data_IF_047342987586
#
_entry.id   IF_047342987586
#
_cell.length_a   1.000
_cell.length_b   1.000
_cell.length_c   1.000
_cell.angle_alpha   90.00
_cell.angle_beta   90.00
_cell.angle_gamma   90.00
#
_symmetry.space_group_name_H-M   'P 1'
#
loop_
_entity.id
_entity.type
_entity.pdbx_description
1 polymer ?
#
# COMPACT_ATOMS: atom_id res chain seq x y z
N UNK A 1 -23.60 9.14 -12.28
CA UNK A 1 -22.55 7.66 -12.36
C UNK A 1 -22.07 7.51 -11.21
N UNK A 2 -22.79 6.80 -10.63
CA UNK A 2 -22.47 6.50 -9.14
C UNK A 2 -20.98 5.62 -9.29
N UNK A 3 -19.82 6.49 -8.91
CA UNK A 3 -18.88 6.00 -8.85
C UNK A 3 -18.45 5.12 -6.92
N UNK A 4 -19.05 4.46 -7.44
CA UNK A 4 -19.06 3.63 -5.67
C UNK A 4 -17.57 2.76 -5.99
N UNK A 5 -16.48 4.21 -5.30
CA UNK A 5 -14.96 3.78 -5.54
C UNK A 5 -15.17 2.38 -4.43
N UNK A 6 -14.68 1.72 -4.79
CA UNK A 6 -14.00 0.34 -4.18
C UNK A 6 -12.61 0.77 -3.27
N UNK A 7 -12.61 2.24 -2.73
CA UNK A 7 -11.63 2.42 -1.97
C UNK A 7 -11.42 1.50 -1.31
N UNK A 8 -9.54 1.68 -0.28
CA UNK A 8 -9.28 0.37 0.66
C UNK A 8 -10.24 1.29 2.06
N UNK A 9 -10.82 -0.01 2.32
CA UNK A 9 -11.52 -0.32 3.79
C UNK A 9 -10.79 -1.30 4.63
N UNK A 10 -10.37 -0.24 5.86
CA UNK A 10 -9.93 -1.00 7.12
C UNK A 10 -10.25 -1.85 7.54
N UNK A 11 -10.08 -3.46 7.68
CA UNK A 11 -9.93 -4.69 8.46
C UNK A 11 -9.82 -4.79 10.27
N UNK A 12 -10.73 -4.71 10.75
CA UNK A 12 -10.06 -5.04 12.21
C UNK A 12 -9.35 -6.44 12.65
N UNK A 13 -9.73 -7.57 11.66
CA UNK A 13 -9.06 -8.29 11.80
C UNK A 13 -7.87 -8.61 11.20
N UNK A 14 -7.92 -8.02 9.92
CA UNK A 14 -6.62 -7.87 9.02
C UNK A 14 -5.49 -6.82 10.42
N UNK A 15 -6.32 -6.34 11.02
CA UNK A 15 -5.42 -5.28 12.25
C UNK A 15 -4.82 -6.34 13.14
N UNK A 16 -5.55 -6.80 13.70
CA UNK A 16 -5.35 -8.03 14.53
C UNK A 16 -4.01 -8.53 14.10
N UNK A 17 -4.44 -9.67 12.99
CA UNK A 17 -3.34 -10.43 12.68
C UNK A 17 -2.41 -9.72 12.22
N UNK A 18 -2.24 -8.90 11.80
CA UNK A 18 -0.68 -8.21 11.53
C UNK A 18 -0.30 -7.77 13.30
N UNK A 19 -1.16 -7.22 13.79
CA UNK A 19 -0.67 -6.63 15.66
C UNK A 19 0.13 -7.79 15.93
N UNK A 20 -0.67 -8.74 16.24
CA UNK A 20 -0.36 -10.15 16.81
C UNK A 20 1.01 -10.93 16.40
N UNK A 21 1.44 -10.95 14.94
CA UNK A 21 1.98 -11.00 13.87
C UNK A 21 3.45 -10.20 14.18
N UNK A 22 3.59 -8.98 14.26
CA UNK A 22 4.33 -7.84 14.53
C UNK A 22 4.95 -7.88 15.69
N UNK A 23 4.13 -8.07 16.71
CA UNK A 23 3.82 -7.68 17.92
C UNK A 23 3.90 -5.93 18.77
N UNK A 24 2.74 -5.45 17.92
CA UNK A 24 2.41 -4.06 18.08
C UNK A 24 1.64 -4.06 19.26
N UNK A 25 1.74 -2.72 19.87
CA UNK A 25 1.03 -2.80 21.32
C UNK A 25 -0.10 -1.22 20.02
N UNK A 26 -1.51 -1.33 19.98
CA UNK A 26 -2.19 -0.63 19.34
C UNK A 26 -3.88 -0.78 19.59
N UNK A 27 -4.41 0.53 19.56
CA UNK A 27 -6.04 0.33 19.61
C UNK A 27 -6.53 0.48 18.51
N UNK A 28 -6.97 -1.22 18.33
CA UNK A 28 -7.06 -1.84 17.15
C UNK A 28 -8.50 -1.44 16.53
N UNK A 29 -9.12 -1.46 15.43
CA UNK A 29 -10.27 -0.94 15.01
C UNK A 29 -10.29 0.73 14.35
N UNK A 30 -9.32 1.03 14.73
CA UNK A 30 -9.34 2.46 14.14
C UNK A 30 -9.57 2.74 12.67
N UNK A 31 -9.93 3.76 12.13
CA UNK A 31 -9.74 4.13 10.88
C UNK A 31 -8.69 4.69 10.11
N UNK A 32 -7.85 4.87 10.61
CA UNK A 32 -6.67 5.10 10.29
C UNK A 32 -5.00 4.16 11.17
N UNK A 33 -5.60 3.71 11.44
CA UNK A 33 -4.90 2.65 12.28
C UNK A 33 -3.85 1.94 11.30
N UNK A 34 -3.98 1.87 9.65
CA UNK A 34 -2.32 1.47 9.09
C UNK A 34 -1.69 2.60 9.09
N UNK A 35 -2.44 3.84 8.82
CA UNK A 35 -0.98 4.98 8.77
C UNK A 35 -0.34 5.16 10.27
N UNK A 36 -1.48 5.07 11.75
CA UNK A 36 -0.89 5.41 12.84
C UNK A 36 0.56 4.43 12.93
N UNK A 37 0.11 3.04 12.53
CA UNK A 37 1.34 1.80 12.67
C UNK A 37 2.19 2.00 12.21
N UNK A 38 1.91 2.54 10.19
CA UNK A 38 3.30 2.70 9.74
C UNK A 38 4.36 3.58 9.91
N UNK A 39 5.71 2.85 9.28
CA UNK A 39 6.79 2.80 9.89
C UNK A 39 7.95 2.70 8.64
N UNK A 40 8.85 3.68 8.32
CA UNK A 40 9.99 2.99 7.34
C UNK A 40 11.08 2.35 8.52
N UNK A 41 10.49 2.13 9.41
CA UNK A 41 11.98 1.89 9.85
C UNK A 41 11.36 0.07 10.52
N UNK A 42 9.84 -0.27 10.21
CA UNK A 42 9.51 -1.89 9.74
C UNK A 42 8.91 -2.15 8.30
N UNK A 43 9.23 -1.14 7.67
CA UNK A 43 8.80 -1.90 6.37
C UNK A 43 9.36 -3.04 5.62
N UNK A 44 10.05 -3.29 6.25
CA UNK A 44 11.21 -4.80 5.60
C UNK A 44 9.88 -5.92 6.05
N UNK A 45 9.92 -5.71 8.01
CA UNK A 45 8.44 -6.31 8.47
C UNK A 45 7.65 -6.64 7.66
N UNK A 46 6.84 -5.49 7.22
CA UNK A 46 5.51 -5.54 6.51
C UNK A 46 5.99 -6.25 5.16
N UNK A 47 6.63 -5.92 4.41
CA UNK A 47 6.89 -7.28 3.31
C UNK A 47 7.05 -8.34 3.33
N UNK A 48 7.78 -8.93 4.40
CA UNK A 48 8.19 -10.15 5.08
C UNK A 48 6.84 -10.66 5.34
N UNK A 49 6.26 -10.18 6.32
CA UNK A 49 4.68 -10.92 6.53
C UNK A 49 3.81 -10.77 5.72
N UNK A 50 3.60 -9.97 4.24
CA UNK A 50 2.70 -10.03 3.29
C UNK A 50 3.32 -11.13 2.34
N UNK A 51 4.34 -11.38 2.47
CA UNK A 51 4.69 -12.68 1.63
C UNK A 51 4.30 -13.81 2.15
N UNK A 52 4.17 -14.01 4.03
CA UNK A 52 4.20 -15.50 4.18
C UNK A 52 2.71 -16.11 3.37
N UNK A 53 2.69 -17.19 3.46
CA UNK A 53 1.71 -17.83 2.56
C UNK A 53 0.51 -18.27 3.80
N UNK A 54 0.70 -17.95 5.13
CA UNK A 54 -0.72 -18.14 5.61
C UNK A 54 -1.17 -16.40 5.86
N UNK A 55 -0.63 -15.61 5.54
CA UNK A 55 -1.27 -14.21 5.34
C UNK A 55 -2.06 -14.29 4.76
N UNK A 56 -3.45 -13.38 5.33
CA UNK A 56 -4.59 -13.35 4.79
C UNK A 56 -4.88 -12.10 3.64
N UNK A 57 -5.30 -12.32 2.53
CA UNK A 57 -5.80 -11.12 1.43
C UNK A 57 -6.21 -9.94 2.48
N UNK A 58 -6.87 -9.83 3.32
CA UNK A 58 -6.81 -8.75 4.34
C UNK A 58 -5.98 -8.62 4.55
N UNK A 59 -5.35 -9.30 5.40
CA UNK A 59 -3.84 -8.69 5.93
C UNK A 59 -3.31 -7.84 5.17
N UNK A 60 -3.05 -9.03 3.69
CA UNK A 60 -2.33 -8.32 2.57
C UNK A 60 -2.56 -6.98 2.08
N UNK A 61 -3.85 -6.93 1.95
CA UNK A 61 -4.51 -5.08 1.95
C UNK A 61 -3.97 -4.31 2.67
N UNK A 62 -4.66 -4.65 3.81
CA UNK A 62 -4.08 -3.64 5.04
C UNK A 62 -2.21 -3.43 4.90
N UNK A 63 -1.27 -4.20 4.85
CA UNK A 63 0.23 -4.54 4.79
C UNK A 63 0.18 -3.55 3.44
N UNK A 64 -0.68 -3.78 2.43
CA UNK A 64 -0.06 -2.53 1.51
C UNK A 64 -0.40 -1.41 1.69
N UNK A 65 -1.55 -0.98 2.44
CA UNK A 65 -1.67 0.45 2.46
C UNK A 65 -0.38 0.43 3.42
N UNK A 66 -0.14 0.04 4.57
CA UNK A 66 1.22 0.75 5.44
C UNK A 66 2.06 0.66 5.06
N UNK A 67 2.63 -0.01 3.92
CA UNK A 67 3.73 -0.16 3.16
C UNK A 67 3.93 1.39 2.41
N UNK A 68 2.73 1.36 1.48
CA UNK A 68 3.12 3.16 0.95
C UNK A 68 2.66 4.16 1.96
N UNK A 69 2.12 4.34 2.79
CA UNK A 69 2.24 4.89 4.20
C UNK A 69 3.57 5.35 4.85
N UNK A 70 4.66 4.21 4.58
CA UNK A 70 5.71 4.04 5.15
C UNK A 70 6.62 4.94 4.11
N UNK A 71 6.24 4.74 2.94
CA UNK A 71 7.10 4.99 1.66
C UNK A 71 6.71 6.84 1.56
N UNK A 72 5.34 7.00 1.83
CA UNK A 72 4.73 8.74 1.53
C UNK A 72 5.91 9.11 2.47
N UNK A 73 5.69 8.98 3.91
CA UNK A 73 6.55 9.60 5.02
C UNK A 73 7.97 9.43 4.84
N UNK A 74 8.70 8.71 3.95
CA UNK A 74 10.26 8.41 4.07
C UNK A 74 10.67 9.37 2.96
N UNK A 75 9.71 9.47 1.58
CA UNK A 75 9.75 10.40 0.82
C UNK A 75 9.24 12.38 1.24
N UNK A 76 8.70 12.39 2.18
CA UNK A 76 8.48 13.60 2.79
C UNK A 76 9.83 14.04 3.95
N UNK A 77 10.66 12.56 4.38
CA UNK A 77 11.41 13.21 5.07
C UNK A 77 12.63 13.51 4.48
N UNK A 78 12.77 13.34 3.45
CA UNK A 78 14.40 12.98 2.60
C UNK A 78 14.36 13.25 1.47
N UNK A 79 14.95 14.48 0.36
CA UNK A 79 15.34 14.04 -0.63
C UNK A 79 15.59 13.18 -1.67
N UNK A 80 14.82 11.63 -1.15
CA UNK A 80 15.60 10.54 -1.67
C UNK A 80 15.04 10.37 -3.45
N UNK A 81 15.90 10.51 -3.95
CA UNK A 81 15.82 9.78 -5.98
C UNK A 81 15.36 8.42 -5.87
N UNK A 82 15.09 8.08 -6.90
CA UNK A 82 15.16 7.16 -7.97
C UNK A 82 15.90 6.15 -7.95
N UNK A 83 17.38 6.50 -7.16
CA UNK A 83 18.60 5.87 -7.28
C UNK A 83 18.78 5.41 -5.85
N UNK A 84 18.46 5.57 -4.95
CA UNK A 84 18.05 5.01 -3.36
C UNK A 84 17.55 3.66 -3.77
N UNK A 85 18.90 2.89 -3.07
CA UNK A 85 19.06 1.05 -3.83
C UNK A 85 17.27 0.71 -3.01
N UNK A 86 17.16 1.01 -1.74
CA UNK A 86 16.16 0.57 -0.21
C UNK A 86 14.74 1.18 -0.89
N UNK A 87 14.73 2.38 -1.89
CA UNK A 87 13.31 2.53 -2.41
C UNK A 87 13.47 1.76 -3.75
N UNK A 88 14.22 2.17 -4.28
CA UNK A 88 14.13 0.79 -5.50
C UNK A 88 13.81 -0.55 -5.95
N UNK A 89 14.40 -1.17 -4.35
CA UNK A 89 13.62 -2.63 -3.84
C UNK A 89 12.23 -2.53 -3.37
N UNK A 90 11.79 -1.58 -2.54
CA UNK A 90 10.03 -1.47 -2.54
C UNK A 90 9.37 -1.24 -3.63
N UNK A 91 9.87 -0.17 -4.79
CA UNK A 91 8.72 0.07 -5.74
C UNK A 91 8.66 -1.68 -6.49
N UNK A 92 10.10 -1.94 -6.52
CA UNK A 92 9.74 -3.44 -7.25
C UNK A 92 8.84 -4.55 -6.60
N UNK A 93 8.86 -4.44 -5.40
CA UNK A 93 7.96 -5.07 -4.35
C UNK A 93 6.15 -4.70 -4.42
N UNK A 94 6.18 -3.61 -4.87
CA UNK A 94 4.83 -3.10 -5.04
C UNK A 94 4.33 -3.21 -6.57
N UNK A 95 5.27 -3.24 -6.96
CA UNK A 95 5.15 -3.82 -8.35
C UNK A 95 4.61 -5.22 -9.03
N UNK A 96 5.21 -6.03 -7.82
CA UNK A 96 5.02 -7.12 -7.77
C UNK A 96 3.79 -7.46 -7.53
N UNK A 97 3.64 -6.98 -5.82
CA UNK A 97 2.30 -7.15 -5.27
C UNK A 97 1.27 -6.78 -5.96
N UNK A 98 0.79 -5.19 -6.76
CA UNK A 98 0.07 -5.22 -7.76
C UNK A 98 -0.24 -6.20 -8.82
N UNK A 99 1.02 -6.54 -9.51
CA UNK A 99 0.64 -7.58 -10.66
C UNK A 99 0.30 -8.82 -10.25
N UNK A 100 0.23 -9.36 -9.19
CA UNK A 100 0.17 -10.28 -8.77
C UNK A 100 -1.53 -10.33 -8.20
N UNK A 101 -1.65 -9.71 -7.10
CA UNK A 101 -3.06 -9.73 -6.33
C UNK A 101 -3.85 -8.22 -6.88
N UNK A 102 -3.60 -7.68 -7.79
CA UNK A 102 -4.24 -6.64 -8.69
C UNK A 102 -5.85 -6.42 -7.55
N UNK A 103 -6.84 -7.59 -7.88
CA UNK A 103 -8.16 -7.56 -7.32
C UNK A 103 -7.93 -7.39 -5.37
N UNK A 104 -7.20 -7.48 -5.26
CA UNK A 104 -7.08 -7.36 -3.52
C UNK A 104 -6.62 -6.09 -3.53
N UNK A 105 -5.57 -5.26 -4.30
CA UNK A 105 -5.26 -4.08 -3.85
C UNK A 105 -5.92 -3.19 -4.52
N UNK A 106 -6.85 -2.81 -5.32
CA UNK A 106 -7.73 -2.19 -6.55
C UNK A 106 -7.76 -1.00 -5.90
N UNK A 107 -8.63 -0.92 -4.59
CA UNK A 107 -9.19 -0.29 -3.73
C UNK A 107 -8.08 0.89 -3.02
N UNK A 108 -7.24 0.61 -2.84
CA UNK A 108 -5.45 1.06 -1.90
C UNK A 108 -5.15 1.65 -3.16
N UNK A 109 -4.58 1.38 -4.42
CA UNK A 109 -4.13 1.60 -6.11
C UNK A 109 -4.92 2.92 -6.44
N UNK A 110 -6.43 3.05 -6.37
CA UNK A 110 -7.66 3.85 -6.23
C UNK A 110 -7.15 5.16 -5.95
N UNK A 111 -7.07 4.82 -4.61
CA UNK A 111 -6.98 5.98 -3.58
C UNK A 111 -5.60 6.93 -3.56
N UNK A 112 -4.57 5.80 -3.99
CA UNK A 112 -3.09 6.49 -3.87
C UNK A 112 -2.36 7.15 -5.00
N UNK A 113 -3.13 6.71 -5.90
CA UNK A 113 -2.86 7.13 -7.48
C UNK A 113 -3.68 8.70 -7.36
N UNK A 114 -5.27 8.74 -6.75
CA UNK A 114 -5.80 9.94 -7.66
C UNK A 114 -5.66 10.91 -6.18
N UNK A 115 -4.23 10.38 -4.97
CA UNK A 115 -4.15 11.00 -4.37
C UNK A 115 -2.88 12.20 -4.78
N UNK A 116 -2.71 13.38 -4.11
CA UNK A 116 -1.68 14.08 -4.34
C UNK A 116 -0.39 13.80 -3.32
N UNK A 117 -0.01 12.73 -3.43
CA UNK A 117 0.72 12.50 -2.62
C UNK A 117 2.35 11.83 -3.85
N UNK A 118 3.41 11.68 -2.84
CA UNK A 118 4.99 12.07 -3.18
C UNK A 118 4.39 10.63 -4.35
N UNK A 119 4.35 9.62 -3.52
CA UNK A 119 4.22 7.86 -3.96
C UNK A 119 3.22 8.08 -5.03
N UNK A 120 2.06 8.98 -5.42
CA UNK A 120 0.77 8.59 -6.67
C UNK A 120 1.91 9.01 -7.81
N UNK A 121 2.68 9.76 -8.12
CA UNK A 121 3.38 9.65 -9.91
C UNK A 121 4.15 8.07 -9.66
N UNK A 122 4.77 7.42 -9.14
CA UNK A 122 5.22 6.02 -9.25
C UNK A 122 4.54 4.84 -9.19
N UNK A 123 3.65 4.93 -8.63
CA UNK A 123 2.29 4.08 -8.58
C UNK A 123 1.26 4.29 -9.79
N UNK A 124 1.45 5.43 -9.98
CA UNK A 124 0.79 5.43 -11.43
C UNK A 124 1.82 5.00 -13.01
N UNK A 125 3.32 5.08 -12.94
CA UNK A 125 3.72 4.50 -13.74
C UNK A 125 4.29 3.29 -13.60
N UNK A 126 3.83 2.32 -12.36
CA UNK A 126 3.84 1.24 -12.21
C UNK A 126 2.59 0.63 -12.64
N UNK A 127 1.31 1.17 -12.71
CA UNK A 127 0.16 0.64 -13.29
C UNK A 127 -0.14 1.37 -14.86
N UNK A 128 0.98 1.87 -15.41
CA UNK A 128 0.64 2.10 -16.94
C UNK A 128 1.89 1.02 -17.87
N UNK A 129 3.09 0.76 -16.65
CA UNK A 129 3.88 -0.09 -17.06
C UNK A 129 3.43 -1.43 -16.79
N UNK A 130 2.60 -2.01 -16.17
CA UNK A 130 1.89 -2.94 -16.39
C UNK A 130 0.66 -2.98 -16.91
N UNK A 131 0.13 -2.14 -17.41
CA UNK A 131 -0.63 -2.20 -18.75
C UNK A 131 -2.64 -2.58 -17.91
N UNK A 132 -2.47 -1.91 -16.42
CA UNK A 132 -3.60 -2.14 -15.81
C UNK A 132 -4.20 -0.73 -15.41
N UNK A 133 -4.45 -0.24 -16.31
CA UNK A 133 -4.84 1.20 -16.65
C UNK A 133 -6.49 1.26 -17.16
N UNK A 134 -6.76 0.11 -17.73
CA UNK A 134 -8.47 -0.50 -18.06
C UNK A 134 -8.98 -1.30 -17.12
N UNK A 135 -8.01 -1.88 -16.30
CA UNK A 135 -8.93 -2.60 -15.21
C UNK A 135 -9.33 -1.93 -13.80
N UNK A 136 -8.52 -0.88 -14.01
CA UNK A 136 -8.70 -0.10 -12.29
C UNK A 136 -9.64 1.27 -12.65
N UNK A 137 -10.81 0.85 -11.96
CA UNK A 137 -11.90 2.28 -12.03
C UNK A 137 -11.16 3.42 -11.98
N UNK A 138 -10.99 4.41 -12.42
CA UNK A 138 -10.14 5.56 -11.51
C UNK A 138 -10.79 6.74 -12.31
N UNK A 139 -11.23 8.11 -11.39
CA UNK A 139 -10.87 9.21 -12.49
C UNK A 139 -10.05 9.60 -13.63
N UNK A 140 -10.47 9.80 -14.84
CA UNK A 140 -9.32 10.88 -16.29
C UNK A 140 -8.75 11.79 -15.20
N UNK A 141 -7.61 11.94 -15.37
CA UNK A 141 -6.48 13.10 -14.97
C UNK A 141 -7.31 14.23 -15.65
N UNK A 142 -7.60 14.92 -15.10
CA UNK A 142 -8.10 16.75 -15.63
C UNK A 142 -6.86 17.13 -16.44
#
# INVERSE_FOLDING_TARGET
MNLDHDFFIPDENAQREIADKLNFDYNLGSQDWEYEVSHIRTVEEYIHLYRQENTTSKAQSSLLEMILDSIEDYLDDLEVTKEDKRFSLHLKFIEEAIRTNLDIHNGTIVYWVQGDWKISNFLLEIVINLNLENRIRWRPYK
#
